data_IF_025907484419
#
_entry.id   IF_025907484419
#
_cell.length_a   1.000
_cell.length_b   1.000
_cell.length_c   1.000
_cell.angle_alpha   90.00
_cell.angle_beta   90.00
_cell.angle_gamma   90.00
#
_symmetry.space_group_name_H-M   'P 1'
#
loop_
_entity.id
_entity.type
_entity.pdbx_description
1 polymer ?
#
# COMPACT_ATOMS: atom_id res chain seq x y z
N UNK A 1 -7.05 6.18 20.83
CA UNK A 1 -5.63 6.06 20.26
C UNK A 1 -5.78 7.39 19.52
N UNK A 2 -4.69 8.09 20.29
CA UNK A 2 -3.81 9.51 19.70
C UNK A 2 -3.64 10.07 21.04
N UNK A 3 -2.48 9.75 21.84
CA UNK A 3 -1.81 10.33 22.69
C UNK A 3 -0.20 9.62 22.23
N UNK A 4 0.89 10.38 21.36
CA UNK A 4 1.78 10.31 21.52
C UNK A 4 2.59 8.81 20.79
N UNK A 5 1.61 7.63 20.80
CA UNK A 5 1.64 6.98 20.26
C UNK A 5 2.63 6.67 18.89
N UNK A 6 3.41 5.87 18.37
CA UNK A 6 3.87 5.46 17.12
C UNK A 6 2.70 4.79 16.42
N UNK A 7 2.00 5.20 15.30
CA UNK A 7 0.96 4.45 14.61
C UNK A 7 0.92 4.20 13.40
N UNK A 8 2.91 4.59 12.77
CA UNK A 8 3.04 4.16 11.80
C UNK A 8 2.12 2.74 11.24
N UNK A 9 2.84 1.60 12.11
CA UNK A 9 2.31 0.11 11.56
C UNK A 9 0.97 0.08 11.34
N UNK A 10 0.21 1.08 11.99
CA UNK A 10 -1.44 0.96 11.77
C UNK A 10 -1.58 1.34 10.58
N UNK A 11 -1.10 2.92 10.63
CA UNK A 11 -0.96 3.56 9.00
C UNK A 11 -0.77 3.00 7.67
N UNK A 12 0.44 2.27 7.60
CA UNK A 12 1.04 1.84 6.74
C UNK A 12 -0.25 0.64 6.15
N UNK A 13 -0.35 0.05 7.10
CA UNK A 13 -1.87 -1.33 7.02
C UNK A 13 -3.04 -0.67 6.25
N UNK A 14 -3.17 0.40 6.99
CA UNK A 14 -4.86 1.02 6.75
C UNK A 14 -4.57 1.60 5.05
N UNK A 15 -3.48 2.09 5.02
CA UNK A 15 -3.12 2.69 3.53
C UNK A 15 -3.33 2.00 2.27
N UNK A 16 -2.09 0.91 2.74
CA UNK A 16 -2.34 -0.09 1.72
C UNK A 16 -3.71 -0.83 1.07
N UNK A 17 -4.56 -1.39 2.70
CA UNK A 17 -5.39 -1.93 2.52
C UNK A 17 -7.04 -1.15 1.78
N UNK A 18 -6.48 0.39 2.11
CA UNK A 18 -7.87 1.13 1.44
C UNK A 18 -7.52 1.47 0.42
N UNK A 19 -6.67 1.80 -0.46
CA UNK A 19 -5.90 1.26 -1.59
C UNK A 19 -6.33 0.78 -2.80
N UNK A 20 -6.07 -0.57 -2.12
CA UNK A 20 -5.91 -1.84 -2.80
C UNK A 20 -7.80 -1.86 -2.78
N UNK A 21 -8.51 -2.13 -1.74
CA UNK A 21 -10.19 -2.34 -1.93
C UNK A 21 -10.71 -1.02 -2.64
N UNK A 22 -10.69 0.19 -3.08
CA UNK A 22 -10.99 0.98 -3.44
C UNK A 22 -10.50 1.05 -4.86
N UNK A 23 -9.64 0.44 -4.93
CA UNK A 23 -8.85 -0.14 -6.61
C UNK A 23 -10.38 -1.21 -6.96
N UNK A 24 -10.22 -2.43 -6.66
CA UNK A 24 -10.85 -3.25 -6.62
C UNK A 24 -12.99 -2.69 -6.82
N UNK A 25 -13.26 -1.78 -5.77
CA UNK A 25 -14.14 -1.46 -5.49
C UNK A 25 -14.74 -0.66 -7.14
N UNK A 26 -13.92 0.38 -7.31
CA UNK A 26 -13.82 1.21 -8.76
C UNK A 26 -14.13 0.29 -9.41
N UNK A 27 -13.28 -0.37 -10.34
CA UNK A 27 -12.97 -1.55 -11.06
C UNK A 27 -14.89 -1.70 -11.13
N UNK A 28 -15.46 -1.96 -10.20
CA UNK A 28 -16.38 -3.23 -10.42
C UNK A 28 -17.29 -2.48 -10.91
N UNK A 29 -17.51 -1.14 -9.96
CA UNK A 29 -18.50 0.15 -10.63
C UNK A 29 -18.04 0.05 -11.76
N UNK A 30 -17.05 0.30 -12.08
CA UNK A 30 -16.93 1.21 -13.83
C UNK A 30 -17.10 -0.36 -14.88
N UNK A 31 -17.21 -1.35 -14.34
CA UNK A 31 -17.71 -2.46 -15.19
C UNK A 31 -19.28 -2.60 -14.95
N UNK A 32 -20.09 -2.37 -14.14
CA UNK A 32 -21.25 -2.21 -13.72
C UNK A 32 -22.10 -1.71 -15.00
N UNK A 33 -21.02 -0.21 -14.67
CA UNK A 33 -22.01 1.20 -16.07
C UNK A 33 -21.21 0.88 -17.09
N UNK A 34 -20.50 -0.26 -17.51
CA UNK A 34 -19.98 -0.76 -18.94
C UNK A 34 -19.45 0.45 -19.57
N UNK A 35 -19.61 0.32 -21.10
CA UNK A 35 -18.58 1.50 -21.62
C UNK A 35 -19.05 3.21 -21.15
N UNK A 36 -20.95 3.54 -20.58
CA UNK A 36 -20.85 4.65 -19.96
C UNK A 36 -20.12 5.83 -19.51
N UNK A 37 -19.41 4.11 -18.25
CA UNK A 37 -18.32 4.73 -17.24
C UNK A 37 -17.00 5.08 -17.80
N UNK A 38 -16.29 5.09 -18.90
CA UNK A 38 -15.74 5.72 -19.32
C UNK A 38 -15.70 7.05 -19.83
N UNK A 39 -17.66 8.05 -19.77
CA UNK A 39 -17.21 9.28 -20.17
C UNK A 39 -17.20 9.91 -19.27
N UNK A 40 -17.24 11.32 -19.46
CA UNK A 40 -17.20 12.23 -18.46
C UNK A 40 -18.45 12.44 -17.67
N UNK A 41 -19.49 11.99 -18.47
CA UNK A 41 -20.51 12.05 -18.28
C UNK A 41 -21.24 11.82 -16.83
N UNK A 42 -20.25 10.51 -16.07
CA UNK A 42 -20.57 9.86 -15.07
C UNK A 42 -19.11 9.93 -14.09
N UNK A 43 -19.39 10.29 -12.58
CA UNK A 43 -18.02 10.58 -11.66
C UNK A 43 -17.04 8.82 -11.77
N UNK A 44 -17.75 7.89 -12.22
CA UNK A 44 -16.83 6.70 -11.84
C UNK A 44 -15.72 6.45 -12.96
N UNK A 45 -15.75 7.50 -14.12
CA UNK A 45 -14.68 7.72 -14.97
C UNK A 45 -13.20 8.19 -14.75
N UNK A 46 -13.63 9.20 -13.74
CA UNK A 46 -12.68 10.10 -13.21
C UNK A 46 -12.47 9.54 -11.73
N UNK A 47 -13.44 8.80 -10.66
CA UNK A 47 -12.92 8.01 -9.88
C UNK A 47 -11.48 6.84 -10.32
N UNK A 48 -11.87 6.33 -11.52
CA UNK A 48 -10.84 5.31 -11.82
C UNK A 48 -9.69 5.72 -12.13
N UNK A 49 -9.54 7.03 -12.80
CA UNK A 49 -8.23 7.47 -13.05
C UNK A 49 -7.49 8.35 -11.69
N UNK A 50 -8.11 8.85 -10.78
CA UNK A 50 -7.90 9.52 -9.94
C UNK A 50 -7.16 8.11 -8.46
N UNK A 51 -8.04 7.68 -8.52
CA UNK A 51 -7.85 6.53 -7.17
C UNK A 51 -6.47 5.99 -8.09
N UNK A 52 -6.04 5.36 -9.18
CA UNK A 52 -4.44 5.04 -9.33
C UNK A 52 -3.30 5.66 -8.36
N UNK A 53 -3.84 7.17 -8.48
CA UNK A 53 -2.48 7.74 -7.61
C UNK A 53 -2.34 7.17 -5.78
N UNK A 54 -3.32 6.51 -5.56
CA UNK A 54 -3.62 5.22 -3.94
C UNK A 54 -2.19 4.66 -3.53
N UNK A 55 -2.18 4.20 -5.05
CA UNK A 55 -0.78 3.14 -4.95
C UNK A 55 0.75 3.76 -5.27
N UNK A 56 0.27 4.65 -5.22
CA UNK A 56 1.76 5.60 -5.92
C UNK A 56 2.20 6.93 -4.65
N UNK A 57 1.35 7.54 -4.91
CA UNK A 57 1.34 8.93 -4.02
C UNK A 57 1.68 8.98 -1.88
N UNK A 58 2.74 9.32 -1.58
CA UNK A 58 2.74 9.06 -0.46
C UNK A 58 3.54 7.77 0.43
N UNK A 59 3.87 7.16 -0.75
CA UNK A 59 4.76 5.45 -0.76
C UNK A 59 3.60 4.61 -1.16
N UNK A 60 4.58 3.70 -2.20
CA UNK A 60 3.79 2.74 -3.52
C UNK A 60 3.12 1.84 -2.48
N UNK A 61 2.43 0.51 -2.96
CA UNK A 61 2.09 -0.26 -2.37
C UNK A 61 2.93 -1.22 -1.80
N UNK A 62 4.49 -1.69 -2.65
CA UNK A 62 5.85 -1.96 -1.96
C UNK A 62 6.50 -1.46 -0.99
N UNK A 63 6.46 -0.07 -1.17
CA UNK A 63 7.40 0.52 0.48
C UNK A 63 5.93 0.24 1.45
N UNK A 64 4.48 0.22 1.48
CA UNK A 64 3.88 0.10 2.63
C UNK A 64 3.88 -1.40 3.00
N UNK A 65 4.40 -2.78 1.92
CA UNK A 65 4.75 -3.26 2.52
C UNK A 65 6.01 -3.40 2.94
N UNK A 66 6.97 -3.24 2.62
CA UNK A 66 8.71 -3.08 3.42
C UNK A 66 8.33 -2.55 4.36
N UNK A 67 7.68 -1.79 4.90
CA UNK A 67 7.55 -0.95 6.36
C UNK A 67 7.13 -1.64 7.13
N UNK A 68 5.39 -2.66 6.53
CA UNK A 68 5.20 -3.72 7.39
C UNK A 68 5.59 -4.81 7.70
N UNK A 69 6.67 -5.57 6.72
CA UNK A 69 7.60 -6.42 7.30
C UNK A 69 8.66 -6.07 8.01
N UNK A 70 9.10 -4.91 8.33
CA UNK A 70 10.40 -4.12 8.82
C UNK A 70 9.25 -4.46 10.21
N UNK A 71 8.24 -3.93 10.14
CA UNK A 71 8.20 -3.44 11.87
C UNK A 71 7.55 -4.81 12.52
N UNK A 72 7.36 -6.06 11.67
CA UNK A 72 6.80 -7.43 11.84
C UNK A 72 8.03 -8.02 12.03
N UNK A 73 9.35 -7.86 12.23
CA UNK A 73 10.54 -8.59 12.06
C UNK A 73 10.87 -9.74 11.10
N UNK A 74 10.12 -9.71 9.80
CA UNK A 74 9.90 -10.96 8.89
C UNK A 74 11.18 -10.61 7.91
N UNK A 75 11.42 -9.00 7.67
CA UNK A 75 12.33 -8.84 6.49
C UNK A 75 13.67 -9.86 6.85
N UNK A 76 14.69 -10.50 5.66
CA UNK A 76 16.04 -11.04 5.92
C UNK A 76 17.23 -9.71 6.61
N UNK A 77 17.14 -9.79 7.64
CA UNK A 77 18.60 -8.90 8.22
C UNK A 77 19.69 -9.34 7.74
N UNK A 78 20.30 -8.45 6.79
CA UNK A 78 21.94 -8.54 6.34
C UNK A 78 22.69 -9.25 7.70
N UNK A 79 23.55 -10.09 7.98
CA UNK A 79 24.15 -10.95 8.91
C UNK A 79 25.26 -10.01 9.58
N UNK A 80 24.76 -9.57 11.07
CA UNK A 80 26.06 -8.63 11.69
C UNK A 80 27.85 -8.86 11.30
N UNK A 81 28.01 -7.75 10.55
CA UNK A 81 29.75 -8.07 10.43
C UNK A 81 30.13 -9.08 12.14
N UNK A 82 29.55 -8.93 12.97
CA UNK A 82 30.65 -9.75 13.85
C UNK A 82 29.72 -11.18 13.81
N UNK A 83 29.07 -11.80 13.42
CA UNK A 83 28.64 -13.10 13.30
C UNK A 83 29.29 -13.75 12.12
N UNK A 84 29.76 -13.05 10.91
CA UNK A 84 30.83 -12.55 9.97
C UNK A 84 32.10 -13.54 9.98
N UNK A 85 32.41 -12.58 11.16
CA UNK A 85 33.94 -12.70 11.92
C UNK A 85 34.31 -14.58 12.55
N UNK A 86 33.03 -15.10 12.82
CA UNK A 86 33.08 -15.79 13.34
C UNK A 86 33.09 -17.12 12.79
N UNK A 87 32.12 -17.20 11.24
CA UNK A 87 31.84 -17.71 10.70
C UNK A 87 33.25 -18.42 9.42
N UNK A 88 34.39 -17.31 9.86
CA UNK A 88 35.79 -17.00 8.88
C UNK A 88 36.51 -17.53 9.94
N UNK A 89 36.21 -17.75 11.22
CA UNK A 89 37.57 -18.88 11.86
C UNK A 89 37.39 -20.00 11.80
#
# INVERSE_FOLDING_TARGET
MMSGENVTYLASISKLKAGRLSREVIDSCLQFFGGMGFTEDLLIGRAYRDNRAMSIAGGTDEIMLGIISNLMGILPKKPRKADEKIAKQ
#
